data_IF_886651150771
#
_entry.id   IF_886651150771
#
_cell.length_a   1.000
_cell.length_b   1.000
_cell.length_c   1.000
_cell.angle_alpha   90.00
_cell.angle_beta   90.00
_cell.angle_gamma   90.00
#
_symmetry.space_group_name_H-M   'P 1'
#
loop_
_entity.id
_entity.type
_entity.pdbx_description
1 polymer ?
#
# COMPACT_ATOMS: atom_id res chain seq x y z
N UNK A 1 -25.92 21.95 -12.87
CA UNK A 1 -26.65 20.77 -11.29
C UNK A 1 -27.45 19.88 -11.36
N UNK A 2 -26.61 18.68 -10.57
CA UNK A 2 -27.28 17.69 -10.94
C UNK A 2 -28.39 17.22 -9.86
N UNK A 3 -28.27 18.81 -8.56
CA UNK A 3 -29.56 18.38 -7.68
C UNK A 3 -28.88 17.49 -6.45
N UNK A 4 -29.45 17.06 -5.92
CA UNK A 4 -29.48 16.00 -4.64
C UNK A 4 -29.72 14.74 -5.22
N UNK A 5 -28.69 13.34 -5.28
CA UNK A 5 -28.48 12.33 -5.76
C UNK A 5 -28.52 11.47 -4.74
N UNK A 6 -29.62 10.15 -4.64
CA UNK A 6 -29.38 9.43 -3.36
C UNK A 6 -28.17 7.93 -3.95
N UNK A 7 -27.64 7.41 -3.00
CA UNK A 7 -26.95 6.32 -2.89
C UNK A 7 -27.45 4.79 -2.46
N UNK A 8 -27.47 4.23 -2.66
CA UNK A 8 -28.02 3.04 -1.58
C UNK A 8 -26.81 2.03 -1.79
N UNK A 9 -26.08 1.97 -0.14
CA UNK A 9 -24.94 0.83 0.28
C UNK A 9 -25.47 -0.42 0.24
N UNK A 10 -25.23 -1.41 -0.26
CA UNK A 10 -25.63 -3.06 0.04
C UNK A 10 -27.42 -2.96 1.05
N UNK A 11 -28.50 -2.61 -0.08
CA UNK A 11 -29.45 -2.24 0.52
C UNK A 11 -29.86 -1.68 1.62
N UNK A 12 -28.90 -0.92 2.33
CA UNK A 12 -29.22 0.15 3.65
C UNK A 12 -30.10 1.34 3.15
N UNK A 13 -30.37 2.04 4.00
CA UNK A 13 -31.19 3.04 3.94
C UNK A 13 -30.26 4.31 2.97
N UNK A 14 -30.86 5.05 1.70
CA UNK A 14 -30.30 5.65 0.95
C UNK A 14 -29.83 7.00 1.16
N UNK A 15 -28.95 7.22 1.11
CA UNK A 15 -27.83 8.51 1.76
C UNK A 15 -28.23 9.40 0.77
N UNK A 16 -28.42 10.44 1.19
CA UNK A 16 -28.78 11.81 -0.03
C UNK A 16 -27.16 12.98 0.06
N UNK A 17 -26.85 12.62 -1.42
CA UNK A 17 -25.28 13.39 -1.75
C UNK A 17 -25.58 14.21 -2.80
N UNK A 18 -24.39 15.88 -2.62
CA UNK A 18 -24.90 16.29 -4.12
C UNK A 18 -24.64 15.88 -5.30
N UNK A 19 -24.80 16.22 -6.17
CA UNK A 19 -24.55 15.14 -7.63
C UNK A 19 -23.91 15.92 -8.37
N UNK A 20 -22.70 15.53 -9.34
CA UNK A 20 -21.89 16.07 -10.18
C UNK A 20 -20.59 15.43 -9.58
N UNK A 21 -20.09 14.87 -8.25
CA UNK A 21 -18.57 14.18 -7.76
C UNK A 21 -18.49 12.51 -8.65
N UNK A 22 -17.81 12.42 -8.39
CA UNK A 22 -17.67 10.66 -8.36
C UNK A 22 -18.18 10.15 -7.47
N UNK A 23 -18.23 8.83 -7.50
CA UNK A 23 -18.77 7.88 -6.64
C UNK A 23 -18.23 7.83 -5.59
N UNK A 24 -16.56 7.52 -5.33
CA UNK A 24 -15.99 7.46 -4.83
C UNK A 24 -15.62 8.91 -4.09
N UNK A 25 -15.74 10.10 -4.34
CA UNK A 25 -15.76 11.02 -3.71
C UNK A 25 -16.98 10.97 -2.83
N UNK A 26 -18.03 10.89 -2.92
CA UNK A 26 -19.43 10.85 -2.44
C UNK A 26 -18.90 10.05 -1.25
N UNK A 27 -18.60 9.05 -1.77
CA UNK A 27 -18.63 8.00 -0.12
C UNK A 27 -17.28 8.22 0.34
N UNK A 28 -16.59 8.48 0.46
CA UNK A 28 -15.24 9.03 1.54
C UNK A 28 -15.93 10.32 2.06
N UNK A 29 -16.84 11.21 1.75
CA UNK A 29 -17.24 12.29 2.31
C UNK A 29 -18.34 11.66 3.46
N UNK A 30 -19.08 10.66 3.23
CA UNK A 30 -20.09 9.61 4.02
C UNK A 30 -18.89 8.72 5.06
N UNK A 31 -17.49 8.95 5.06
CA UNK A 31 -17.10 8.06 5.85
C UNK A 31 -16.97 6.42 5.42
N UNK A 32 -17.34 6.24 4.01
CA UNK A 32 -17.22 5.38 3.58
C UNK A 32 -16.16 4.75 2.50
N UNK A 33 -15.16 4.51 2.69
CA UNK A 33 -14.12 4.36 2.35
C UNK A 33 -13.24 3.02 1.60
N UNK A 34 -13.71 3.65 -0.13
CA UNK A 34 -13.11 2.69 -0.75
C UNK A 34 -11.52 2.61 -1.34
N UNK A 35 -10.49 1.32 -1.52
CA UNK A 35 -9.37 1.66 -1.82
C UNK A 35 -9.27 2.33 -3.08
N UNK A 36 -8.22 3.19 -2.77
CA UNK A 36 -7.78 4.09 -4.00
C UNK A 36 -5.99 4.97 -4.32
N UNK A 37 -5.38 3.76 -4.67
CA UNK A 37 -3.95 4.06 -4.67
C UNK A 37 -3.51 5.22 -5.15
N UNK A 38 -4.27 5.66 -6.39
CA UNK A 38 -3.87 6.30 -7.41
C UNK A 38 -5.26 7.57 -6.93
N UNK A 39 -5.64 7.68 -5.92
CA UNK A 39 -6.31 9.06 -5.40
C UNK A 39 -7.28 9.27 -6.56
N UNK A 40 -7.65 8.95 -6.99
CA UNK A 40 -9.25 8.89 -7.32
C UNK A 40 -8.92 8.99 -9.30
N UNK A 41 -7.74 8.89 -10.12
CA UNK A 41 -7.41 9.04 -11.19
C UNK A 41 -7.87 8.32 -11.94
N UNK A 42 -8.25 6.85 -11.63
CA UNK A 42 -8.36 5.92 -12.75
C UNK A 42 -7.80 5.29 -13.04
N UNK A 43 -6.15 4.77 -12.66
CA UNK A 43 -5.34 4.19 -13.14
C UNK A 43 -4.60 3.15 -12.26
N UNK A 44 -5.22 2.86 -11.18
CA UNK A 44 -4.86 1.82 -9.95
C UNK A 44 -6.00 0.53 -9.90
N UNK A 45 -6.74 0.54 -10.21
CA UNK A 45 -8.15 -0.17 -10.37
C UNK A 45 -8.56 -0.90 -8.97
N UNK A 46 -8.18 -0.38 -7.59
CA UNK A 46 -8.14 -0.71 -6.70
C UNK A 46 -9.64 -0.28 -6.20
N UNK A 47 -10.24 0.79 -6.87
CA UNK A 47 -12.25 1.23 -6.49
C UNK A 47 -12.90 0.45 -6.93
N UNK A 48 -12.60 -0.38 -7.14
CA UNK A 48 -13.74 -1.37 -7.45
C UNK A 48 -15.38 -1.71 -7.21
N UNK A 49 -15.91 -1.24 -7.33
CA UNK A 49 -17.10 -1.43 -6.54
C UNK A 49 -18.74 -2.13 -7.81
N UNK A 50 -19.81 -3.03 -7.24
CA UNK A 50 -20.40 -3.34 -8.15
C UNK A 50 -21.83 -2.30 -7.68
N UNK A 51 -21.79 -2.16 -9.24
CA UNK A 51 -23.07 -1.63 -9.50
C UNK A 51 -24.27 -2.36 -10.06
N UNK A 52 -24.81 -1.81 -9.13
CA UNK A 52 -26.44 -2.73 -9.44
C UNK A 52 -27.40 -2.10 -10.44
N UNK A 53 -27.87 -0.48 -10.28
CA UNK A 53 -28.38 0.38 -10.80
C UNK A 53 -28.06 2.02 -10.63
N UNK A 54 -28.25 3.07 -11.92
CA UNK A 54 -27.61 4.17 -12.07
C UNK A 54 -26.44 4.82 -11.86
N UNK A 55 -25.95 4.01 -12.88
CA UNK A 55 -24.04 4.00 -12.96
C UNK A 55 -23.69 4.00 -14.11
N UNK A 56 -24.38 4.64 -14.98
CA UNK A 56 -24.22 5.31 -16.09
C UNK A 56 -23.79 4.69 -17.17
N UNK A 57 -22.97 4.71 -18.24
CA UNK A 57 -22.28 4.07 -19.72
C UNK A 57 -21.24 3.72 -18.83
N UNK A 58 -20.33 2.85 -19.11
CA UNK A 58 -18.63 2.60 -18.91
C UNK A 58 -17.91 3.85 -19.10
N UNK A 59 -17.04 3.79 -19.07
CA UNK A 59 -16.09 4.74 -19.47
C UNK A 59 -14.90 4.55 -20.26
N UNK A 60 -14.06 4.92 -21.34
CA UNK A 60 -13.42 4.35 -21.65
C UNK A 60 -11.69 4.19 -20.88
N UNK A 61 -12.16 4.88 -19.76
CA UNK A 61 -10.86 4.82 -18.70
C UNK A 61 -11.28 3.74 -17.58
N UNK A 62 -11.96 2.95 -18.03
CA UNK A 62 -12.86 1.90 -17.14
C UNK A 62 -12.53 0.36 -17.46
N UNK A 63 -12.37 0.52 -18.83
CA UNK A 63 -11.90 -0.90 -19.73
C UNK A 63 -10.86 -1.61 -19.72
N UNK A 64 -10.15 -0.55 -19.83
CA UNK A 64 -8.31 -1.63 -19.91
C UNK A 64 -8.40 -1.93 -18.47
N UNK A 65 -9.13 -1.86 -17.23
CA UNK A 65 -8.97 -2.90 -15.96
C UNK A 65 -10.14 -3.42 -15.22
N UNK A 66 -10.93 -4.03 -16.34
CA UNK A 66 -12.27 -4.92 -15.89
C UNK A 66 -12.63 -5.31 -16.73
N UNK A 67 -12.03 -6.69 -16.46
CA UNK A 67 -12.34 -7.98 -17.45
C UNK A 67 -13.58 -8.09 -17.95
N UNK A 68 -14.00 -8.67 -18.53
CA UNK A 68 -15.36 -8.96 -19.65
C UNK A 68 -16.24 -9.33 -18.54
N UNK A 69 -15.81 -10.31 -17.78
CA UNK A 69 -16.73 -11.26 -16.64
C UNK A 69 -17.12 -9.91 -15.46
N UNK A 70 -16.16 -9.01 -15.08
CA UNK A 70 -16.54 -7.83 -14.24
C UNK A 70 -17.51 -6.84 -15.03
N UNK A 71 -17.20 -6.14 -16.09
CA UNK A 71 -18.35 -5.89 -16.21
C UNK A 71 -19.54 -6.45 -16.77
N UNK A 72 -19.82 -7.76 -17.28
CA UNK A 72 -20.90 -8.68 -17.02
C UNK A 72 -21.50 -8.10 -15.72
N UNK A 73 -21.03 -8.25 -14.54
CA UNK A 73 -21.32 -8.63 -13.49
C UNK A 73 -21.66 -6.85 -12.92
N UNK A 74 -21.24 -5.65 -13.29
CA UNK A 74 -21.85 -4.54 -13.09
C UNK A 74 -20.81 -3.81 -12.28
N UNK A 75 -19.36 -4.60 -12.30
CA UNK A 75 -17.96 -3.84 -11.58
C UNK A 75 -17.89 -3.01 -12.34
N UNK A 76 -17.74 -1.87 -11.90
CA UNK A 76 -17.04 -0.10 -11.92
C UNK A 76 -16.09 0.25 -10.95
N UNK A 77 -15.00 1.11 -11.88
CA UNK A 77 -14.25 2.19 -10.71
C UNK A 77 -15.20 3.02 -10.47
N UNK A 78 -15.42 3.31 -9.08
CA UNK A 78 -15.90 4.21 -8.51
C UNK A 78 -15.41 5.45 -8.39
N UNK A 79 -14.25 6.11 -8.65
CA UNK A 79 -13.66 6.95 -8.67
C UNK A 79 -14.69 7.23 -10.61
N UNK A 80 -14.27 7.24 -11.08
CA UNK A 80 -14.91 7.24 -12.86
C UNK A 80 -16.42 7.04 -12.91
N UNK A 81 -17.20 6.60 -11.72
CA UNK A 81 -18.51 6.93 -11.67
C UNK A 81 -18.87 8.14 -11.27
N UNK A 82 -19.95 9.09 -11.87
CA UNK A 82 -20.19 10.36 -11.85
C UNK A 82 -21.47 10.02 -11.00
N UNK A 83 -21.95 10.87 -10.63
CA UNK A 83 -23.11 10.88 -9.79
C UNK A 83 -24.27 11.47 -10.52
N UNK A 84 -25.12 10.92 -11.23
CA UNK A 84 -26.48 12.06 -12.09
C UNK A 84 -27.57 11.56 -11.92
N UNK A 85 -27.68 10.54 -11.01
CA UNK A 85 -29.00 9.41 -10.69
C UNK A 85 -28.96 9.18 -9.82
N UNK A 86 -29.91 8.91 -9.31
CA UNK A 86 -29.82 7.11 -7.89
C UNK A 86 -29.28 6.50 -8.50
N UNK A 87 -28.54 5.88 -7.54
CA UNK A 87 -27.19 4.41 -7.97
C UNK A 87 -27.30 3.92 -6.73
N UNK A 88 -27.36 2.37 -7.19
CA UNK A 88 -27.32 1.12 -6.07
C UNK A 88 -26.04 0.74 -6.57
N UNK A 89 -25.48 0.39 -5.39
CA UNK A 89 -23.78 -0.54 -5.43
C UNK A 89 -24.03 -1.12 -4.19
N UNK A 90 -23.45 -2.05 -4.43
CA UNK A 90 -23.01 -3.63 -3.13
C UNK A 90 -21.04 -3.11 -2.96
N UNK A 91 -20.56 -3.45 -1.83
CA UNK A 91 -19.37 -3.05 -1.33
C UNK A 91 -18.90 -4.65 -0.58
N UNK A 92 -17.81 -5.00 -0.72
CA UNK A 92 -17.56 -6.31 0.53
C UNK A 92 -18.05 -5.45 1.74
N UNK A 93 -18.33 -6.28 2.78
CA UNK A 93 -18.72 -6.42 3.79
C UNK A 93 -17.15 -5.92 4.79
N UNK A 94 -15.94 -6.25 4.64
CA UNK A 94 -14.99 -5.87 5.28
C UNK A 94 -14.54 -4.18 5.23
N UNK A 95 -14.53 -3.73 4.26
CA UNK A 95 -14.69 -2.65 3.80
C UNK A 95 -15.29 -1.51 3.97
N UNK A 96 -17.45 -1.89 4.65
CA UNK A 96 -18.13 -1.40 5.50
C UNK A 96 -17.06 -1.25 7.05
N UNK A 97 -16.12 -2.32 7.62
CA UNK A 97 -15.91 -2.45 8.94
C UNK A 97 -14.43 -1.29 8.21
N UNK A 98 -13.96 -0.32 7.64
CA UNK A 98 -12.70 0.10 7.41
C UNK A 98 -13.26 1.47 8.14
N UNK A 99 -11.99 2.00 8.92
CA UNK A 99 -11.91 3.37 9.49
C UNK A 99 -11.23 4.71 9.51
N UNK A 100 -11.38 5.43 9.84
CA UNK A 100 -10.60 6.67 9.87
C UNK A 100 -9.79 6.63 10.82
N UNK A 101 -8.87 7.21 11.23
CA UNK A 101 -7.86 7.16 12.28
C UNK A 101 -6.75 8.62 12.44
N UNK A 102 -6.93 9.25 13.54
CA UNK A 102 -6.79 10.00 14.25
C UNK A 102 -5.22 9.42 14.24
N UNK A 103 -3.80 10.36 13.89
CA UNK A 103 -3.03 9.78 14.75
C UNK A 103 -1.99 11.52 15.00
N UNK A 104 -0.81 11.24 15.77
CA UNK A 104 0.20 12.01 15.67
C UNK A 104 1.44 11.51 15.12
N UNK A 105 2.21 12.01 14.21
CA UNK A 105 3.62 11.61 14.43
C UNK A 105 4.53 11.65 15.41
N UNK A 106 5.08 10.21 15.70
CA UNK A 106 5.85 10.19 16.29
C UNK A 106 7.14 10.12 16.48
N UNK A 107 7.95 9.98 15.01
CA UNK A 107 9.07 10.42 14.56
C UNK A 107 9.04 10.12 13.27
N UNK A 108 10.29 10.64 12.97
CA UNK A 108 10.62 10.22 11.25
C UNK A 108 11.97 10.67 11.11
N UNK A 109 12.15 9.31 10.31
CA UNK A 109 13.78 9.27 10.39
C UNK A 109 14.30 8.91 9.29
N UNK A 110 15.19 9.76 8.26
CA UNK A 110 15.95 9.14 7.31
C UNK A 110 16.53 8.06 6.62
N UNK A 111 16.18 7.29 5.76
CA UNK A 111 16.73 5.50 5.16
C UNK A 111 17.73 5.98 4.59
N UNK A 112 16.90 7.12 3.49
CA UNK A 112 18.20 7.02 2.38
C UNK A 112 17.90 8.49 2.47
N UNK A 113 18.43 9.00 0.74
CA UNK A 113 18.35 10.61 0.32
C UNK A 113 17.09 10.60 -0.02
N UNK A 114 15.79 9.51 -0.08
CA UNK A 114 14.56 9.85 -0.64
C UNK A 114 13.68 9.31 -0.33
N UNK A 115 14.10 8.43 0.98
CA UNK A 115 13.21 7.51 1.55
C UNK A 115 13.17 7.69 3.61
N UNK A 116 11.85 8.10 3.79
CA UNK A 116 12.25 8.31 5.27
C UNK A 116 10.94 7.15 5.49
N UNK A 117 10.83 6.96 7.21
CA UNK A 117 10.21 6.16 7.68
C UNK A 117 9.40 7.20 8.74
N UNK A 118 8.12 7.09 8.93
CA UNK A 118 7.46 7.55 9.53
C UNK A 118 6.46 7.05 10.36
N UNK A 119 6.80 7.41 11.81
CA UNK A 119 5.80 6.71 13.20
C UNK A 119 4.90 7.35 13.44
N UNK A 120 3.83 6.70 13.45
CA UNK A 120 2.44 7.73 13.76
C UNK A 120 1.93 6.50 14.72
N UNK A 121 1.37 7.31 16.26
CA UNK A 121 0.83 7.15 16.89
C UNK A 121 -0.57 7.13 17.46
N UNK A 122 -1.27 6.22 17.15
CA UNK A 122 -2.79 6.34 17.23
C UNK A 122 -3.16 7.06 18.59
N UNK A 123 -4.30 8.15 17.68
CA UNK A 123 -4.88 9.01 19.24
C UNK A 123 -6.73 8.48 18.96
N UNK A 124 -7.10 8.25 18.11
CA UNK A 124 -8.33 8.26 17.56
C UNK A 124 -8.83 7.41 16.72
N UNK A 125 -9.46 5.97 16.33
CA UNK A 125 -8.85 4.84 17.60
C UNK A 125 -7.56 4.59 18.24
N UNK A 126 -7.58 4.18 19.52
CA UNK A 126 -6.02 4.06 20.02
C UNK A 126 -5.44 2.68 19.35
N UNK A 127 -6.35 2.19 18.87
CA UNK A 127 -5.81 0.90 18.49
C UNK A 127 -6.33 0.36 16.90
N UNK A 128 -5.24 -0.23 16.42
CA UNK A 128 -5.45 -0.97 14.68
C UNK A 128 -5.38 -2.15 14.77
N UNK A 129 -6.20 -3.04 14.31
CA UNK A 129 -5.86 -4.52 13.95
C UNK A 129 -5.63 -4.44 12.42
N UNK A 130 -4.48 -4.81 12.70
CA UNK A 130 -4.27 -5.66 10.37
C UNK A 130 -3.75 -6.59 10.37
N UNK A 131 -3.99 -6.93 8.96
CA UNK A 131 -2.87 -8.68 8.59
C UNK A 131 -1.40 -7.93 8.19
N UNK A 132 -0.87 -8.56 8.58
CA UNK A 132 0.53 -8.43 8.04
C UNK A 132 0.25 -8.11 6.88
N UNK A 133 1.16 -6.91 5.93
CA UNK A 133 1.10 -6.74 4.68
C UNK A 133 0.49 -5.98 4.32
N UNK A 134 -0.97 -5.59 4.84
CA UNK A 134 -1.82 -4.60 4.84
C UNK A 134 -1.10 -3.05 4.89
N UNK A 135 -2.09 -2.34 4.05
CA UNK A 135 -1.72 -0.75 3.56
C UNK A 135 -2.83 0.19 4.17
N UNK A 136 -2.62 1.47 4.59
CA UNK A 136 -3.35 1.94 5.20
C UNK A 136 -3.41 3.62 3.74
N UNK A 137 -4.64 4.40 3.67
CA UNK A 137 -4.36 5.84 3.26
C UNK A 137 -4.46 6.79 3.66
N UNK A 138 -2.75 7.67 3.90
CA UNK A 138 -2.41 8.38 4.50
C UNK A 138 -3.24 9.67 3.70
N UNK A 139 -4.00 10.81 4.20
CA UNK A 139 -4.81 11.84 4.11
C UNK A 139 -3.40 12.98 3.91
N UNK A 140 -3.27 13.33 2.72
CA UNK A 140 -2.68 14.67 2.52
C UNK A 140 -3.58 15.91 2.75
N UNK A 141 -3.45 16.85 3.32
CA UNK A 141 -4.18 17.92 3.86
C UNK A 141 -4.04 18.88 2.47
N UNK A 142 -4.62 20.14 2.23
CA UNK A 142 -4.06 21.49 1.89
C UNK A 142 -2.80 22.17 2.28
N UNK A 143 -1.86 22.67 1.33
CA UNK A 143 -0.73 23.06 1.52
C UNK A 143 -0.37 23.74 0.70
N UNK A 144 0.67 25.26 1.02
CA UNK A 144 1.46 26.04 0.26
C UNK A 144 1.77 25.09 -1.04
N UNK A 145 1.06 25.48 -2.26
CA UNK A 145 1.40 24.20 -3.35
C UNK A 145 0.42 23.35 -3.81
N UNK A 146 -0.55 22.59 -2.77
CA UNK A 146 -1.66 22.30 -2.60
C UNK A 146 -2.95 22.30 -2.48
N UNK A 147 -4.07 22.60 -3.30
CA UNK A 147 -5.59 22.95 -2.97
C UNK A 147 -6.34 21.84 -3.04
N UNK A 148 -5.71 20.62 -2.97
CA UNK A 148 -6.81 19.52 -3.22
C UNK A 148 -6.10 18.34 -1.71
N UNK A 149 -7.19 18.27 -0.82
CA UNK A 149 -7.01 16.72 -0.11
C UNK A 149 -6.54 15.39 -0.66
N UNK A 150 -5.83 14.69 -0.51
CA UNK A 150 -5.90 13.51 -1.56
C UNK A 150 -5.26 12.23 -0.37
N UNK A 151 -5.74 10.78 -0.61
CA UNK A 151 -5.63 10.18 -0.04
C UNK A 151 -4.40 9.05 -1.01
N UNK A 152 -3.34 8.84 -0.36
CA UNK A 152 -2.37 7.61 -1.06
C UNK A 152 -2.01 6.45 0.10
N UNK A 153 -2.11 5.32 -0.88
CA UNK A 153 -1.58 4.28 -0.71
C UNK A 153 -0.24 3.77 0.38
N UNK A 154 -0.20 3.58 1.36
CA UNK A 154 1.17 2.99 1.92
C UNK A 154 1.34 2.00 2.71
N UNK A 155 1.97 0.91 2.57
CA UNK A 155 2.42 -0.20 3.24
C UNK A 155 2.34 -0.13 4.77
N UNK A 156 2.17 -1.11 5.28
CA UNK A 156 2.15 -0.93 6.80
C UNK A 156 3.81 -1.55 6.94
N UNK A 157 4.70 -1.21 7.83
CA UNK A 157 5.89 -1.47 8.04
C UNK A 157 5.70 -2.04 9.42
N UNK A 158 5.36 -1.31 10.45
CA UNK A 158 5.39 -1.79 11.56
C UNK A 158 5.26 -3.57 12.29
N UNK A 159 5.48 -3.97 13.43
CA UNK A 159 5.82 -4.76 13.81
C UNK A 159 3.98 -5.33 14.32
N UNK A 160 2.92 -6.16 13.74
CA UNK A 160 1.88 -6.37 13.84
C UNK A 160 1.68 -6.26 15.22
N UNK A 161 2.52 -7.08 15.87
CA UNK A 161 2.50 -7.14 17.60
C UNK A 161 2.31 -5.04 18.52
N UNK A 162 2.59 -4.32 17.91
CA UNK A 162 2.26 -2.94 18.69
C UNK A 162 0.92 -2.19 17.66
N UNK A 163 0.08 -2.10 18.24
CA UNK A 163 -1.56 -1.92 17.93
C UNK A 163 -1.44 -0.87 18.24
N UNK A 164 -0.63 0.06 18.84
CA UNK A 164 -1.00 1.52 19.09
C UNK A 164 -0.03 2.71 18.19
N UNK A 165 0.82 1.85 17.32
CA UNK A 165 1.61 2.51 16.16
C UNK A 165 1.58 2.14 14.78
N UNK A 166 1.63 2.54 13.66
CA UNK A 166 2.45 2.23 12.74
C UNK A 166 3.56 3.27 11.91
N UNK A 167 3.99 1.96 11.46
CA UNK A 167 5.18 2.76 10.46
C UNK A 167 5.19 2.63 9.11
N UNK A 168 5.08 3.32 8.41
CA UNK A 168 5.20 4.15 7.15
C UNK A 168 6.57 3.78 6.16
N UNK A 169 6.64 3.60 5.52
CA UNK A 169 8.06 3.46 4.63
C UNK A 169 7.85 4.59 3.30
N UNK A 170 8.09 5.39 3.22
CA UNK A 170 7.43 6.65 2.25
C UNK A 170 9.16 6.66 1.24
N UNK A 171 9.07 6.75 0.25
CA UNK A 171 9.60 7.47 -0.92
C UNK A 171 9.29 8.76 -1.68
N UNK A 172 10.01 9.59 -1.69
CA UNK A 172 9.76 10.83 -2.43
C UNK A 172 9.88 10.68 -3.78
N UNK A 173 8.61 11.41 -4.08
CA UNK A 173 8.33 11.25 -5.58
C UNK A 173 8.36 12.60 -6.48
N UNK A 174 9.23 13.05 -6.99
CA UNK A 174 8.95 14.26 -7.97
C UNK A 174 7.59 14.65 -8.10
N UNK A 175 7.35 16.02 -7.47
CA UNK A 175 6.29 16.43 -7.65
C UNK A 175 5.43 15.74 -7.01
N UNK A 176 5.21 14.63 -6.15
CA UNK A 176 4.14 13.89 -5.66
C UNK A 176 3.35 14.87 -4.54
N UNK A 177 2.11 14.83 -4.81
CA UNK A 177 1.45 15.78 -3.74
C UNK A 177 1.41 15.38 -2.20
N UNK A 178 1.32 13.68 -1.80
CA UNK A 178 1.65 13.82 -0.84
C UNK A 178 2.92 13.14 -0.51
N UNK A 179 3.72 13.18 -1.10
CA UNK A 179 5.09 12.83 -0.86
C UNK A 179 5.75 13.96 -0.50
N UNK A 180 6.01 15.31 -1.39
CA UNK A 180 6.07 16.71 -1.05
C UNK A 180 5.86 16.88 0.37
N UNK A 181 4.57 16.72 0.63
CA UNK A 181 4.00 17.09 1.84
C UNK A 181 4.51 15.82 3.24
N UNK A 182 4.84 15.35 3.04
CA UNK A 182 5.41 14.27 4.20
C UNK A 182 6.92 14.57 4.26
N UNK A 183 7.66 15.20 3.13
CA UNK A 183 8.60 15.50 3.49
C UNK A 183 8.91 17.14 3.69
N UNK A 184 8.28 17.89 3.37
CA UNK A 184 9.09 18.94 3.66
C UNK A 184 7.94 20.15 4.43
N UNK A 185 6.21 19.57 4.68
CA UNK A 185 5.39 20.06 5.73
C UNK A 185 5.16 18.88 7.13
N UNK A 186 5.12 18.04 6.79
CA UNK A 186 5.14 16.87 7.75
C UNK A 186 6.12 17.09 9.01
N UNK A 187 5.81 17.44 10.16
CA UNK A 187 7.00 17.63 11.62
C UNK A 187 6.59 16.54 12.36
N UNK A 188 7.33 16.37 13.38
CA UNK A 188 6.87 15.48 14.67
C UNK A 188 6.18 16.27 15.39
N UNK A 189 5.21 15.23 15.91
CA UNK A 189 3.96 16.27 16.54
C UNK A 189 2.89 16.59 16.16
N UNK A 190 2.85 16.89 14.87
CA UNK A 190 1.83 17.14 14.15
C UNK A 190 0.48 15.94 14.18
N UNK A 191 -0.92 16.05 13.95
CA UNK A 191 -1.78 15.83 13.85
C UNK A 191 -1.86 15.13 12.34
N UNK A 192 -2.00 14.15 11.80
CA UNK A 192 -2.27 13.36 10.89
C UNK A 192 -3.57 12.38 11.07
N UNK A 193 -3.77 12.20 9.59
CA UNK A 193 -5.09 10.95 9.62
C UNK A 193 -5.07 10.28 8.53
N UNK A 194 -5.23 8.90 8.78
CA UNK A 194 -5.32 8.19 7.45
C UNK A 194 -6.88 7.33 7.51
N UNK A 195 -7.04 6.14 6.82
CA UNK A 195 -7.81 5.28 6.61
C UNK A 195 -7.60 3.83 6.18
N UNK A 196 -8.25 2.72 6.62
CA UNK A 196 -7.66 1.73 6.35
C UNK A 196 -8.28 0.97 7.61
N UNK A 197 -7.40 -0.95 7.42
CA UNK A 197 -6.38 -1.11 7.07
C UNK A 197 -6.90 -2.04 5.69
N UNK A 198 -6.58 -1.62 4.55
CA UNK A 198 -6.65 -2.55 3.11
C UNK A 198 -5.61 -3.63 3.05
N UNK A 199 -5.95 -4.19 1.84
CA UNK A 199 -5.07 -4.94 0.72
C UNK A 199 -5.32 -6.97 1.41
N UNK A 200 -4.58 -7.53 0.40
CA UNK A 200 -4.49 -8.90 0.32
C UNK A 200 -2.94 -9.39 0.36
N UNK A 201 -2.09 -8.60 0.49
CA UNK A 201 -1.03 -9.18 0.35
C UNK A 201 -0.29 -9.54 1.74
N UNK A 202 -0.47 -10.75 1.60
CA UNK A 202 -0.65 -11.47 2.98
C UNK A 202 0.21 -13.00 2.93
N UNK A 203 0.75 -13.45 3.49
CA UNK A 203 1.54 -14.87 3.59
C UNK A 203 0.36 -15.88 3.68
N UNK A 204 0.37 -16.84 2.67
CA UNK A 204 -0.48 -17.92 2.79
C UNK A 204 -0.35 -18.77 3.88
N UNK A 205 -0.98 -19.94 4.02
CA UNK A 205 -1.61 -20.92 5.39
C UNK A 205 -0.72 -22.26 4.80
N UNK A 206 0.43 -22.11 4.16
CA UNK A 206 1.26 -23.14 3.34
C UNK A 206 2.20 -23.59 4.37
N UNK A 207 3.03 -24.46 4.11
CA UNK A 207 4.34 -24.39 4.23
C UNK A 207 5.55 -24.38 3.47
N UNK A 208 4.82 -23.99 2.49
CA UNK A 208 5.82 -23.75 1.45
C UNK A 208 7.05 -22.92 2.00
N UNK A 209 8.31 -22.91 1.29
CA UNK A 209 9.26 -22.10 1.37
C UNK A 209 9.25 -20.56 1.00
N UNK A 210 9.59 -19.36 1.13
CA UNK A 210 8.93 -17.74 1.13
C UNK A 210 10.52 -17.34 0.10
N UNK A 211 9.70 -16.70 -1.07
CA UNK A 211 11.06 -15.69 -1.57
C UNK A 211 10.36 -14.59 -1.91
N UNK A 212 11.08 -13.57 -0.63
CA UNK A 212 11.31 -11.85 -0.55
C UNK A 212 11.35 -11.47 -1.98
N UNK A 213 10.95 -10.28 -2.59
CA UNK A 213 11.60 -9.66 -3.78
C UNK A 213 11.20 -8.09 -3.51
N UNK A 214 12.16 -7.55 -3.07
CA UNK A 214 11.67 -5.92 -2.97
C UNK A 214 12.57 -5.34 -3.45
N UNK A 215 12.70 -3.58 -3.65
CA UNK A 215 13.81 -2.58 -3.81
C UNK A 215 12.61 -1.17 -2.99
N UNK A 216 13.29 -0.70 -2.76
CA UNK A 216 13.11 0.97 -2.08
C UNK A 216 12.00 0.62 -1.13
N UNK A 217 10.77 1.86 -0.75
CA UNK A 217 9.86 1.52 -0.04
C UNK A 217 9.20 0.33 -0.01
N UNK A 218 9.18 -0.26 -1.13
CA UNK A 218 8.94 -2.15 -1.18
C UNK A 218 9.22 -2.56 0.06
N UNK A 219 10.15 -2.12 0.64
CA UNK A 219 10.54 -2.78 2.14
C UNK A 219 9.77 -2.76 3.07
N UNK A 220 8.75 -2.23 3.34
CA UNK A 220 7.89 -1.73 4.11
C UNK A 220 6.28 -3.22 4.67
N UNK A 221 6.14 -4.12 3.49
CA UNK A 221 5.11 -4.66 3.42
C UNK A 221 6.03 -6.09 4.11
N UNK A 222 7.16 -6.39 3.54
CA UNK A 222 8.14 -7.44 3.86
C UNK A 222 8.45 -7.07 5.26
N UNK A 223 8.93 -6.01 5.54
CA UNK A 223 9.41 -6.17 6.99
C UNK A 223 8.48 -6.29 8.01
N UNK A 224 7.13 -6.04 7.84
CA UNK A 224 5.85 -6.32 8.50
C UNK A 224 5.63 -7.84 8.86
N UNK A 225 5.97 -8.43 7.38
CA UNK A 225 6.19 -10.21 7.40
C UNK A 225 6.73 -10.40 8.04
N UNK A 226 8.18 -10.13 8.01
CA UNK A 226 9.38 -10.41 8.93
C UNK A 226 9.15 -10.33 10.47
N UNK A 227 8.20 -9.12 10.90
CA UNK A 227 7.88 -9.17 12.20
C UNK A 227 6.94 -10.30 12.44
N UNK A 228 5.55 -10.36 11.60
CA UNK A 228 4.71 -11.60 12.09
C UNK A 228 5.65 -12.77 11.80
N UNK A 229 6.40 -13.11 11.17
CA UNK A 229 6.98 -14.81 11.20
C UNK A 229 7.87 -14.81 12.12
N UNK A 230 8.82 -13.72 12.88
CA UNK A 230 9.57 -13.86 14.37
C UNK A 230 8.30 -13.84 15.34
N UNK A 231 7.21 -13.35 15.21
CA UNK A 231 6.21 -13.09 16.40
C UNK A 231 5.12 -14.25 16.19
N UNK A 232 5.14 -15.35 15.30
CA UNK A 232 4.62 -16.32 15.02
C UNK A 232 5.77 -17.88 15.25
N UNK A 233 7.03 -17.23 15.77
CA UNK A 233 8.24 -18.45 15.27
C UNK A 233 8.16 -19.27 14.54
N UNK A 234 8.14 -18.82 13.17
CA UNK A 234 8.12 -19.10 11.92
C UNK A 234 8.97 -20.18 11.42
N UNK A 235 8.78 -21.83 11.24
CA UNK A 235 10.11 -22.15 11.03
C UNK A 235 10.09 -22.49 9.14
N UNK A 236 9.09 -21.63 8.52
CA UNK A 236 9.33 -21.75 7.34
C UNK A 236 10.78 -20.99 6.63
N UNK A 237 11.48 -21.73 5.69
CA UNK A 237 12.23 -21.13 5.23
C UNK A 237 12.28 -20.02 4.16
N UNK A 238 12.79 -19.07 4.62
CA UNK A 238 12.28 -17.68 3.75
C UNK A 238 13.58 -16.86 2.64
N UNK A 239 14.06 -16.90 1.83
CA UNK A 239 15.16 -15.90 1.25
C UNK A 239 14.41 -14.25 0.66
N UNK A 240 15.10 -13.28 0.91
CA UNK A 240 14.71 -11.58 1.21
C UNK A 240 15.83 -11.04 -0.07
N UNK A 241 15.32 -10.74 -1.10
CA UNK A 241 16.27 -10.38 -2.05
C UNK A 241 15.96 -8.94 -1.99
N UNK A 242 16.74 -7.65 -1.60
CA UNK A 242 16.66 -6.50 -1.74
C UNK A 242 17.47 -6.01 -2.24
N UNK A 243 16.57 -4.94 -3.73
CA UNK A 243 17.29 -4.34 -5.23
C UNK A 243 17.26 -3.51 -4.65
N UNK A 244 18.17 -2.29 -5.09
CA UNK A 244 18.83 -1.02 -5.25
C UNK A 244 19.73 -1.01 -6.47
N UNK A 245 20.08 0.50 -6.98
CA UNK A 245 20.88 0.91 -7.80
C UNK A 245 22.51 0.87 -7.38
N UNK A 246 22.43 1.71 -6.49
CA UNK A 246 23.61 1.61 -5.51
C UNK A 246 23.62 1.64 -4.24
N UNK A 247 25.16 1.49 -3.25
CA UNK A 247 25.60 1.54 -1.85
C UNK A 247 24.35 2.40 -1.30
N UNK A 248 24.13 3.80 -1.69
CA UNK A 248 23.64 4.98 -1.08
C UNK A 248 21.99 4.57 -1.41
N UNK A 249 21.57 3.44 -2.24
CA UNK A 249 20.01 3.09 -1.63
C UNK A 249 19.57 1.97 -0.92
N UNK A 250 20.30 1.54 -0.10
CA UNK A 250 20.62 0.24 0.84
C UNK A 250 20.26 0.70 1.96
N UNK A 251 19.14 0.24 3.17
CA UNK A 251 19.17 1.05 4.58
C UNK A 251 18.55 -0.77 5.28
N UNK A 252 18.69 -0.06 6.57
CA UNK A 252 18.25 -1.49 7.44
C UNK A 252 18.86 -2.48 7.64
N UNK A 253 19.92 -2.04 6.93
CA UNK A 253 20.87 -3.96 6.88
C UNK A 253 20.96 -4.49 8.72
N UNK A 254 20.98 -3.18 9.82
CA UNK A 254 21.17 -4.05 10.90
C UNK A 254 19.51 -4.58 11.31
N UNK A 255 18.81 -4.36 10.77
CA UNK A 255 17.41 -4.83 11.19
C UNK A 255 17.61 -6.19 10.23
N UNK A 256 17.93 -5.92 9.24
CA UNK A 256 17.79 -7.62 8.74
C UNK A 256 18.71 -8.39 9.30
N UNK A 257 19.74 -8.07 9.65
CA UNK A 257 20.63 -8.95 10.12
C UNK A 257 20.29 -9.55 12.01
N UNK A 258 19.15 -8.47 12.29
CA UNK A 258 18.54 -9.24 13.71
C UNK A 258 17.69 -10.01 13.10
N UNK A 259 16.76 -9.90 12.22
CA UNK A 259 15.80 -10.84 12.04
C UNK A 259 16.19 -11.97 11.08
N UNK A 260 17.86 -12.02 10.49
CA UNK A 260 18.53 -13.38 10.19
C UNK A 260 18.92 -14.04 11.64
N UNK A 261 19.26 -13.61 12.83
CA UNK A 261 19.23 -13.98 14.14
C UNK A 261 17.97 -14.59 14.42
N UNK A 262 16.92 -13.71 14.71
CA UNK A 262 15.63 -14.31 15.32
C UNK A 262 14.87 -15.16 14.44
N UNK A 263 15.18 -15.26 12.91
CA UNK A 263 14.48 -16.54 12.21
C UNK A 263 15.65 -17.31 11.80
N UNK A 264 15.85 -18.31 12.43
CA UNK A 264 16.95 -19.48 11.96
C UNK A 264 16.85 -20.13 10.75
N UNK A 265 16.15 -19.92 9.38
CA UNK A 265 15.59 -20.19 8.30
C UNK A 265 15.74 -19.09 7.46
N UNK A 266 15.68 -17.74 8.00
CA UNK A 266 15.95 -16.76 7.26
C UNK A 266 17.40 -16.46 6.65
N UNK A 267 17.52 -15.90 5.34
CA UNK A 267 18.68 -15.32 4.84
C UNK A 267 18.21 -13.58 4.10
N UNK A 268 18.71 -12.88 4.03
CA UNK A 268 18.72 -11.54 3.70
C UNK A 268 19.78 -11.64 1.93
N UNK A 269 19.56 -11.17 1.46
CA UNK A 269 20.48 -10.97 0.07
C UNK A 269 20.33 -9.70 -0.27
N UNK A 270 21.25 -8.57 -0.31
CA UNK A 270 20.73 -7.23 -0.74
C UNK A 270 21.82 -6.96 -1.91
N UNK A 271 21.37 -6.91 -3.12
CA UNK A 271 21.70 -6.86 -4.15
C UNK A 271 21.70 -5.57 -4.92
N UNK A 272 22.92 -4.62 -5.69
CA UNK A 272 22.74 -3.66 -6.36
C UNK A 272 23.15 -3.70 -7.74
N UNK A 273 22.17 -3.13 -8.57
CA UNK A 273 22.57 -2.95 -9.73
C UNK A 273 23.67 -2.13 -10.66
N UNK A 274 24.28 -1.07 -10.03
CA UNK A 274 25.34 -0.05 -9.99
C UNK A 274 26.64 -0.13 -9.43
N UNK A 275 27.31 -0.97 -9.36
CA UNK A 275 28.49 -1.34 -8.09
C UNK A 275 29.58 -0.13 -8.45
N UNK A 276 29.63 0.85 -8.10
CA UNK A 276 30.90 1.86 -8.72
C UNK A 276 32.04 1.54 -8.03
N UNK A 277 33.00 1.65 -8.54
CA UNK A 277 34.56 1.73 -8.56
C UNK A 277 34.71 2.53 -6.33
N UNK A 278 35.33 1.45 -6.14
CA UNK A 278 35.58 2.51 -4.56
C UNK A 278 34.46 2.30 -3.78
N UNK A 279 33.06 1.95 -3.88
CA UNK A 279 32.04 1.95 -2.75
C UNK A 279 32.28 0.77 -1.55
N UNK A 280 33.00 -0.20 -1.67
CA UNK A 280 33.61 -0.97 -0.33
C UNK A 280 32.20 -2.10 -1.18
N UNK A 281 31.49 -2.35 -1.50
CA UNK A 281 30.18 -2.99 -1.89
C UNK A 281 30.50 -4.79 -2.00
N UNK A 282 30.13 -5.18 -1.42
CA UNK A 282 30.90 -7.22 -1.10
C UNK A 282 29.79 -7.82 -1.49
N UNK A 283 28.64 -7.24 -1.91
CA UNK A 283 27.24 -8.22 -2.18
C UNK A 283 27.20 -8.86 -3.32
N UNK A 284 25.87 -9.06 -3.41
CA UNK A 284 25.12 -9.85 -4.81
C UNK A 284 25.40 -7.76 -5.71
N UNK A 285 25.49 -8.27 -7.23
CA UNK A 285 25.45 -7.33 -8.41
C UNK A 285 24.42 -7.78 -9.07
N UNK A 286 24.03 -6.60 -9.74
CA UNK A 286 22.98 -7.28 -11.14
C UNK A 286 21.76 -6.74 -10.77
N UNK A 287 20.70 -7.07 -11.80
CA UNK A 287 19.40 -7.00 -11.68
C UNK A 287 18.89 -7.63 -10.27
N UNK A 288 18.19 -7.51 -9.66
CA UNK A 288 17.65 -8.43 -8.39
C UNK A 288 16.89 -10.25 -8.90
N UNK A 289 16.07 -9.69 -10.06
CA UNK A 289 15.93 -11.25 -10.72
C UNK A 289 16.73 -12.05 -10.85
N UNK A 290 18.08 -11.64 -11.36
CA UNK A 290 19.60 -12.63 -12.08
C UNK A 290 20.06 -12.80 -10.41
N UNK A 291 19.82 -12.36 -9.55
CA UNK A 291 20.31 -13.15 -8.20
C UNK A 291 19.45 -13.82 -7.98
N UNK A 292 17.88 -13.86 -7.88
CA UNK A 292 17.14 -14.60 -7.47
C UNK A 292 17.23 -16.15 -8.61
N UNK A 293 17.33 -15.94 -9.33
CA UNK A 293 17.97 -16.84 -10.37
C UNK A 293 19.42 -17.77 -10.38
N UNK A 294 20.56 -16.98 -9.06
CA UNK A 294 21.74 -17.56 -8.82
C UNK A 294 21.51 -18.28 -7.74
N UNK A 295 20.17 -18.13 -6.67
CA UNK A 295 20.15 -18.50 -5.43
C UNK A 295 19.04 -19.22 -5.48
N UNK A 296 18.05 -19.37 -6.15
CA UNK A 296 16.98 -20.37 -5.63
C UNK A 296 16.96 -21.07 -6.99
N UNK A 297 16.24 -22.58 -7.11
CA UNK A 297 16.20 -23.64 -8.08
C UNK A 297 15.44 -23.43 -8.68
N UNK A 298 15.40 -23.24 -10.01
CA UNK A 298 14.31 -23.19 -11.21
C UNK A 298 12.80 -23.97 -10.74
N UNK A 299 12.83 -25.23 -10.00
CA UNK A 299 11.66 -26.07 -9.82
C UNK A 299 11.31 -25.91 -8.43
N UNK A 300 12.23 -24.91 -7.39
CA UNK A 300 11.26 -24.80 -6.29
C UNK A 300 9.90 -24.30 -6.18
N UNK A 301 9.67 -25.03 -5.11
CA UNK A 301 7.90 -25.14 -4.84
C UNK A 301 7.97 -24.24 -3.66
N UNK A 302 8.37 -22.65 -3.95
CA UNK A 302 8.00 -21.41 -3.21
C UNK A 302 7.61 -20.65 -3.33
N UNK A 303 6.97 -19.85 -2.72
CA UNK A 303 5.91 -19.01 -2.92
C UNK A 303 6.97 -17.41 -2.81
N UNK A 304 6.37 -16.68 -4.16
CA UNK A 304 7.28 -15.42 -4.18
C UNK A 304 6.16 -14.40 -3.62
N UNK A 305 6.87 -13.45 -2.80
CA UNK A 305 6.19 -11.99 -2.46
C UNK A 305 7.03 -10.71 -3.24
N UNK A 306 6.74 -10.44 -4.08
CA UNK A 306 7.29 -9.03 -4.69
C UNK A 306 6.44 -7.13 -4.50
N UNK A 307 7.43 -6.85 -4.14
CA UNK A 307 6.57 -5.36 -3.53
C UNK A 307 8.24 -4.30 -4.26
N UNK A 308 7.46 -3.66 -5.33
CA UNK A 308 8.69 -2.31 -5.91
C UNK A 308 8.36 -2.10 -7.15
N UNK A 309 9.00 -1.40 -7.91
CA UNK A 309 8.47 -0.62 -8.90
C UNK A 309 8.57 -1.73 -9.98
N UNK A 310 7.20 -1.28 -11.08
CA UNK A 310 6.65 -2.06 -11.60
C UNK A 310 7.48 -2.70 -12.84
N UNK A 311 8.70 -1.82 -12.96
CA UNK A 311 9.76 -2.56 -14.06
C UNK A 311 10.81 -3.36 -13.32
N UNK A 312 11.06 -3.56 -11.44
CA UNK A 312 11.36 -4.44 -10.60
C UNK A 312 10.89 -5.92 -10.89
N UNK A 313 9.43 -5.68 -10.81
CA UNK A 313 7.79 -7.13 -10.41
C UNK A 313 8.06 -7.80 -12.02
N UNK A 314 7.92 -6.61 -12.97
CA UNK A 314 7.66 -7.38 -14.51
C UNK A 314 8.83 -8.50 -14.37
N UNK A 315 10.31 -7.73 -14.35
CA UNK A 315 11.54 -8.68 -14.31
C UNK A 315 11.39 -9.93 -13.37
N UNK A 316 11.08 -10.12 -12.19
CA UNK A 316 11.30 -10.83 -11.32
C UNK A 316 10.22 -11.87 -11.52
#
# INVERSE_FOLDING_TARGET
RYGQVQITVNDQEPISVEGGSSLLAALTDRKIFIPSACGGRGTCAYCKVKVLEGGGPVSPTETPFLSPQELADGTRLSCQVKLRQPIRIEIPADLLAVREYEVRVESIVDLTYDIKRFRFRLVDPERIDFIPGQYVQLLTPTYPGNNEEVYRAYSIASDPGDRTAIDLIIRLVPNGICTTYCFEHLKVGDAARFNGPYGEFRLSETDADIIFIAGGSGMAPIECLLHHMRNTRSTRKAVYFFGGNAVRDMFMAEDMARFERDLPHFRYIPVISRPEEGDGWTGETGAVAEAVDRHVEADSAAEAYLCGSPGMIDAA
#
